data_IF_218788013901
#
_entry.id   IF_218788013901
#
_cell.length_a   1.000
_cell.length_b   1.000
_cell.length_c   1.000
_cell.angle_alpha   90.00
_cell.angle_beta   90.00
_cell.angle_gamma   90.00
#
_symmetry.space_group_name_H-M   'P 1'
#
loop_
_entity.id
_entity.type
_entity.pdbx_description
1 polymer ?
#
# COMPACT_ATOMS: atom_id res chain seq x y z
N UNK A 1 23.92 7.56 15.42
CA UNK A 1 22.55 7.26 14.60
C UNK A 1 21.57 7.44 15.41
N UNK A 2 20.69 8.38 15.19
CA UNK A 2 19.91 8.22 15.90
C UNK A 2 18.86 6.88 15.38
N UNK A 3 18.56 6.53 14.76
CA UNK A 3 17.88 5.07 15.17
C UNK A 3 18.17 4.32 15.89
N UNK A 4 19.43 4.42 16.64
CA UNK A 4 19.86 3.24 17.83
C UNK A 4 18.84 3.71 18.59
N UNK A 5 18.37 4.93 18.73
CA UNK A 5 17.97 5.77 20.48
C UNK A 5 16.21 6.29 20.20
N UNK A 6 15.89 4.84 19.31
CA UNK A 6 14.30 4.77 19.02
C UNK A 6 13.91 3.01 19.32
N UNK A 7 13.13 3.24 20.24
CA UNK A 7 12.47 1.88 20.49
C UNK A 7 12.07 1.08 19.52
N UNK A 8 12.65 -0.26 19.41
CA UNK A 8 11.79 -1.00 18.52
C UNK A 8 10.34 -1.59 18.49
N UNK A 9 9.55 -0.79 17.62
CA UNK A 9 8.12 -1.01 17.81
C UNK A 9 7.76 -2.08 17.06
N UNK A 10 8.28 -3.17 16.65
CA UNK A 10 8.19 -3.99 15.76
C UNK A 10 7.83 -4.07 14.07
N UNK A 11 7.31 -2.47 14.03
CA UNK A 11 7.46 -2.11 12.65
C UNK A 11 8.59 -1.34 12.05
N UNK A 12 8.90 -1.38 10.79
CA UNK A 12 9.77 -0.28 10.04
C UNK A 12 9.28 0.30 8.66
N UNK A 13 9.45 1.13 8.25
CA UNK A 13 8.76 1.45 7.36
C UNK A 13 9.91 2.27 5.93
N UNK A 14 9.67 2.25 5.15
CA UNK A 14 10.60 3.08 4.00
C UNK A 14 9.47 3.87 2.72
N UNK A 15 9.71 4.79 2.33
CA UNK A 15 8.83 5.36 1.25
C UNK A 15 9.71 5.55 -0.14
N UNK A 16 8.93 4.74 -1.52
CA UNK A 16 9.80 5.00 -2.66
C UNK A 16 8.71 5.88 -3.84
N UNK A 17 9.57 7.01 -4.18
CA UNK A 17 8.52 7.77 -5.44
C UNK A 17 7.98 6.74 -6.34
N UNK A 18 7.03 7.09 -6.71
CA UNK A 18 6.50 6.20 -7.97
C UNK A 18 5.82 7.08 -9.18
N UNK A 19 5.68 6.45 -10.38
CA UNK A 19 4.61 7.04 -11.41
C UNK A 19 5.17 8.36 -11.86
N UNK A 20 5.19 8.89 -12.62
CA UNK A 20 5.30 10.37 -13.09
C UNK A 20 4.62 11.14 -12.22
N UNK A 21 3.91 11.21 -11.25
CA UNK A 21 3.05 11.75 -10.48
C UNK A 21 3.83 11.73 -9.17
N UNK A 22 5.41 11.03 -8.78
CA UNK A 22 5.89 11.01 -7.63
C UNK A 22 5.14 10.79 -6.29
N UNK A 23 4.18 9.84 -6.66
CA UNK A 23 3.56 9.72 -5.27
C UNK A 23 4.53 8.62 -4.50
N UNK A 24 4.52 8.92 -3.20
CA UNK A 24 4.67 7.97 -2.42
C UNK A 24 4.89 6.43 -1.88
N UNK A 25 4.83 5.52 -2.60
CA UNK A 25 4.48 4.29 -2.29
C UNK A 25 5.08 3.77 -0.54
N UNK A 26 4.50 2.96 0.00
CA UNK A 26 5.45 2.63 1.30
C UNK A 26 5.18 0.90 1.52
N UNK A 27 6.42 1.02 1.89
CA UNK A 27 6.77 -0.23 2.36
C UNK A 27 6.92 -0.36 3.75
N UNK A 28 5.91 -1.60 4.36
CA UNK A 28 6.13 -1.35 5.62
C UNK A 28 6.36 -3.12 6.44
N UNK A 29 7.33 -3.54 7.63
CA UNK A 29 7.79 -4.34 7.42
C UNK A 29 7.71 -4.61 8.75
N UNK A 30 7.51 -6.06 9.49
CA UNK A 30 7.79 -6.46 10.82
C UNK A 30 8.93 -6.75 11.27
N UNK A 31 9.37 -6.72 12.32
CA UNK A 31 11.29 -6.50 12.63
C UNK A 31 11.53 -7.63 13.12
N UNK A 32 10.34 -8.36 13.79
CA UNK A 32 11.06 -9.92 13.97
C UNK A 32 10.97 -11.27 12.97
N UNK A 33 9.76 -11.10 12.08
CA UNK A 33 9.57 -11.75 10.56
C UNK A 33 10.38 -11.62 9.41
N UNK A 34 10.50 -9.95 9.01
CA UNK A 34 10.72 -9.45 8.09
C UNK A 34 9.86 -9.68 7.07
N UNK A 35 8.60 -10.34 7.45
CA UNK A 35 7.33 -9.86 6.75
C UNK A 35 6.81 -8.67 6.03
N UNK A 36 6.69 -7.89 4.76
CA UNK A 36 6.71 -6.79 4.52
C UNK A 36 4.91 -6.43 3.69
N UNK A 37 4.49 -5.17 3.92
CA UNK A 37 2.87 -5.12 2.97
C UNK A 37 3.58 -3.44 2.05
N UNK A 38 3.23 -3.95 1.11
CA UNK A 38 3.46 -2.80 0.19
C UNK A 38 1.89 -2.03 0.03
N UNK A 39 2.19 -0.89 -0.03
CA UNK A 39 1.03 0.27 0.25
C UNK A 39 1.26 1.17 -1.02
N UNK A 40 -0.18 1.01 -1.91
CA UNK A 40 -0.25 1.80 -3.32
C UNK A 40 1.18 1.64 -3.68
N UNK A 41 1.17 0.66 -4.40
CA UNK A 41 2.06 0.51 -5.93
C UNK A 41 1.34 0.88 -6.77
N UNK A 42 1.61 2.40 -7.02
CA UNK A 42 1.02 2.96 -8.27
C UNK A 42 1.96 2.69 -9.39
N UNK A 43 2.99 2.44 -9.86
CA UNK A 43 3.54 2.18 -10.77
C UNK A 43 5.26 2.02 -10.43
N UNK A 44 6.20 1.47 -11.23
CA UNK A 44 7.80 1.68 -10.97
C UNK A 44 8.20 0.17 -10.29
N UNK A 45 7.41 -0.51 -10.63
CA UNK A 45 7.41 -1.85 -9.50
C UNK A 45 9.10 -2.31 -9.53
N UNK A 46 9.62 -2.17 -10.10
CA UNK A 46 11.35 -2.78 -10.25
C UNK A 46 11.95 -1.78 -9.41
N UNK A 47 11.57 -0.82 -8.86
CA UNK A 47 12.43 0.25 -7.92
C UNK A 47 11.64 0.18 -6.57
N UNK A 48 10.39 -0.36 -6.87
CA UNK A 48 9.62 -1.17 -5.12
C UNK A 48 10.36 -2.55 -4.92
N UNK A 49 10.53 -3.62 -6.23
CA UNK A 49 11.38 -4.86 -5.81
C UNK A 49 12.46 -4.42 -5.49
N UNK A 50 13.45 -3.21 -6.03
CA UNK A 50 14.72 -2.86 -5.24
C UNK A 50 14.67 -2.86 -4.00
N UNK A 51 13.92 -2.11 -3.50
CA UNK A 51 14.09 -1.54 -2.31
C UNK A 51 13.81 -2.85 -1.46
N UNK A 52 12.67 -3.39 -1.40
CA UNK A 52 12.07 -5.05 -1.35
C UNK A 52 13.20 -5.40 -0.59
N UNK A 53 14.41 -5.92 -1.79
CA UNK A 53 15.66 -6.54 -1.98
C UNK A 53 16.81 -5.95 -1.03
N UNK A 54 16.72 -5.17 -1.24
CA UNK A 54 18.02 -4.09 -0.06
C UNK A 54 17.59 -4.28 1.17
N UNK A 55 16.28 -4.23 1.48
CA UNK A 55 16.57 -4.46 2.72
C UNK A 55 16.01 -5.75 3.72
N UNK A 56 16.16 -6.62 2.53
CA UNK A 56 15.85 -8.11 3.21
C UNK A 56 14.71 -8.34 3.82
N UNK A 57 13.33 -7.96 3.08
CA UNK A 57 11.63 -8.34 3.58
C UNK A 57 11.77 -8.99 2.44
N UNK A 58 10.66 -9.96 2.78
CA UNK A 58 9.26 -10.29 2.12
C UNK A 58 8.18 -9.70 2.15
N UNK A 59 7.27 -9.98 0.60
CA UNK A 59 6.42 -9.28 0.21
C UNK A 59 5.48 -10.37 0.91
N UNK A 60 4.09 -10.02 1.87
CA UNK A 60 2.86 -10.84 1.81
C UNK A 60 1.93 -10.42 1.50
N UNK A 61 1.64 -8.85 0.92
CA UNK A 61 0.69 -8.29 0.54
C UNK A 61 0.54 -7.18 0.19
N UNK A 62 -0.34 -6.82 -0.66
CA UNK A 62 -0.79 -5.59 -1.15
C UNK A 62 -1.75 -4.75 0.00
N UNK A 63 -1.69 -3.53 0.65
CA UNK A 63 -2.43 -2.46 0.69
C UNK A 63 -2.79 -1.45 -0.15
N UNK A 64 -4.03 -1.18 -0.02
CA UNK A 64 -4.53 -0.04 -0.72
C UNK A 64 -5.18 0.64 0.09
N UNK A 65 -5.08 2.08 -0.04
CA UNK A 65 -5.78 3.45 0.18
C UNK A 65 -7.19 3.78 -0.20
N UNK A 66 -6.85 3.65 -1.79
CA UNK A 66 -7.72 4.59 -2.88
C UNK A 66 -7.51 3.93 -3.94
N UNK A 67 -8.17 4.03 -4.94
CA UNK A 67 -7.94 3.62 -6.30
C UNK A 67 -7.56 4.37 -7.32
N UNK A 68 -7.39 5.61 -6.87
CA UNK A 68 -6.45 6.71 -8.22
C UNK A 68 -5.78 6.17 -8.90
N UNK A 69 -5.29 6.39 -10.00
CA UNK A 69 -4.04 5.97 -11.02
C UNK A 69 -2.53 5.78 -10.01
N UNK A 70 -2.39 6.64 -9.88
CA UNK A 70 -0.86 7.12 -8.97
C UNK A 70 -0.82 6.09 -7.87
N UNK A 71 -1.72 5.71 -7.04
CA UNK A 71 -1.64 4.68 -5.81
C UNK A 71 -2.14 3.52 -6.21
N UNK A 72 -3.12 3.08 -7.41
CA UNK A 72 -3.49 1.88 -7.31
C UNK A 72 -3.06 0.90 -8.85
N UNK A 73 -2.12 1.64 -10.03
CA UNK A 73 -2.24 1.49 -11.29
C UNK A 73 -1.09 0.43 -11.56
N UNK A 74 -0.21 -0.14 -10.60
CA UNK A 74 0.29 -1.76 -10.60
C UNK A 74 0.26 -2.34 -9.75
N UNK A 75 -1.05 -1.77 -8.68
CA UNK A 75 -1.70 -3.25 -7.80
C UNK A 75 -2.12 -4.82 -9.21
N UNK A 76 -2.22 -5.02 -9.87
CA UNK A 76 -2.53 -5.64 -10.75
C UNK A 76 -1.53 -6.61 -10.89
N UNK A 77 -0.63 -5.83 -11.90
CA UNK A 77 0.55 -6.74 -11.99
C UNK A 77 1.26 -7.02 -10.89
N UNK A 78 1.64 -6.41 -9.90
CA UNK A 78 2.44 -6.74 -8.68
C UNK A 78 2.08 -8.06 -7.57
N UNK A 79 -0.02 -8.06 -8.04
CA UNK A 79 -0.13 -8.97 -7.33
C UNK A 79 0.18 -10.18 -7.80
N UNK A 80 -0.28 -10.34 -9.45
CA UNK A 80 0.22 -11.07 -10.80
C UNK A 80 1.33 -11.78 -10.41
N UNK A 81 2.21 -11.05 -10.39
CA UNK A 81 3.78 -11.20 -10.60
C UNK A 81 4.12 -11.73 -9.79
N UNK A 82 3.67 -11.96 -8.05
CA UNK A 82 4.34 -12.25 -6.82
C UNK A 82 3.11 -13.16 -6.55
N UNK A 83 2.15 -13.02 -6.84
CA UNK A 83 0.98 -13.98 -6.25
C UNK A 83 0.38 -13.27 -4.94
N UNK A 84 0.70 -12.30 -5.09
CA UNK A 84 0.12 -11.63 -3.90
C UNK A 84 -1.57 -11.26 -3.40
N UNK A 85 -1.88 -11.34 -2.17
CA UNK A 85 -3.23 -10.68 -1.82
C UNK A 85 -3.22 -9.43 -2.02
N UNK A 86 -4.22 -8.80 -1.81
CA UNK A 86 -4.84 -7.06 -2.02
C UNK A 86 -5.69 -7.27 -1.36
N UNK A 87 -5.56 -6.59 -0.36
CA UNK A 87 -6.55 -5.65 0.83
C UNK A 87 -6.83 -4.24 0.66
N UNK A 88 -8.45 -3.95 0.57
CA UNK A 88 -8.11 -2.44 0.52
C UNK A 88 -8.63 -2.07 -1.00
N UNK A 89 -9.51 -0.65 -1.10
CA UNK A 89 -9.75 -0.50 -0.42
C UNK A 89 -11.02 -0.38 -0.13
N UNK A 90 -11.90 0.75 0.50
CA UNK A 90 -13.08 0.71 0.75
C UNK A 90 -14.07 0.24 -0.09
N UNK A 91 -15.13 -0.71 -0.21
CA UNK A 91 -15.88 -0.94 -1.35
C UNK A 91 -16.21 -0.04 -2.09
N UNK A 92 -16.61 1.66 -1.48
CA UNK A 92 -16.59 2.84 -2.17
C UNK A 92 -15.98 3.34 -3.55
N UNK A 93 -14.90 2.51 -3.59
CA UNK A 93 -13.70 2.76 -4.49
C UNK A 93 -14.04 2.37 -5.85
N UNK A 94 -15.32 1.12 -5.23
CA UNK A 94 -14.96 0.41 -6.93
C UNK A 94 -14.92 0.29 -8.16
N UNK A 95 -15.86 2.29 -8.35
CA UNK A 95 -15.80 2.67 -9.86
C UNK A 95 -14.39 2.93 -9.81
N UNK A 96 -13.66 3.73 -9.10
CA UNK A 96 -12.37 4.23 -9.40
C UNK A 96 -11.15 2.54 -10.32
N UNK A 97 -11.84 1.47 -9.37
CA UNK A 97 -10.85 0.26 -10.08
C UNK A 97 -11.51 -0.01 -11.17
N UNK A 98 -12.77 0.08 -11.47
CA UNK A 98 -13.41 -0.11 -12.63
C UNK A 98 -12.96 0.66 -13.85
N UNK A 99 -12.30 1.84 -13.60
CA UNK A 99 -11.82 3.57 -14.56
C UNK A 99 -10.38 3.19 -14.59
N UNK A 100 -9.98 2.10 -13.95
CA UNK A 100 -8.27 2.56 -13.65
C UNK A 100 -7.34 2.27 -14.85
N UNK A 101 -7.99 1.17 -15.84
CA UNK A 101 -7.30 1.67 -17.13
C UNK A 101 -7.49 2.86 -18.18
N UNK A 102 -8.50 3.12 -18.07
CA UNK A 102 -9.06 4.41 -18.42
C UNK A 102 -7.94 5.93 -17.80
N UNK A 103 -7.96 5.91 -17.10
CA UNK A 103 -7.50 6.97 -15.95
C UNK A 103 -5.75 6.51 -16.04
N UNK A 104 -5.20 5.48 -16.37
CA UNK A 104 -3.60 5.66 -16.85
C UNK A 104 -3.39 5.82 -17.97
N UNK A 105 -4.43 5.72 -18.97
CA UNK A 105 -4.19 6.12 -20.25
C UNK A 105 -4.08 7.93 -20.28
N UNK A 106 -3.96 8.64 -19.24
CA UNK A 106 -4.61 9.61 -19.74
C UNK A 106 -2.81 10.25 -18.90
N UNK A 107 -2.57 9.48 -17.93
CA UNK A 107 -0.97 9.68 -17.68
C UNK A 107 0.28 9.08 -18.01
N UNK A 108 -0.26 7.95 -18.84
CA UNK A 108 1.23 7.33 -19.54
C UNK A 108 1.46 5.63 -18.46
N UNK A 109 0.42 5.42 -17.78
CA UNK A 109 0.82 4.38 -16.76
C UNK A 109 -0.45 2.68 -17.41
N UNK A 110 0.38 2.19 -17.27
CA UNK A 110 0.12 0.58 -17.84
C UNK A 110 -0.99 -0.07 -17.07
N UNK A 111 -2.07 0.25 -16.56
CA UNK A 111 -3.12 -0.19 -15.51
C UNK A 111 -3.81 -1.47 -15.80
N UNK A 112 -4.27 -2.07 -15.31
CA UNK A 112 -5.59 -3.22 -15.45
C UNK A 112 -6.22 -2.96 -13.74
N UNK A 113 -7.75 -3.14 -13.90
CA UNK A 113 -8.74 -3.45 -12.91
C UNK A 113 -8.00 -4.98 -12.35
N UNK A 114 -8.21 -4.53 -11.03
CA UNK A 114 -8.31 -5.58 -10.04
C UNK A 114 -9.50 -5.75 -8.75
N UNK A 115 -9.27 -7.14 -8.32
CA UNK A 115 -10.34 -7.45 -7.12
C UNK A 115 -9.25 -7.23 -6.13
N UNK A 116 -10.21 -6.66 -5.08
CA UNK A 116 -9.64 -6.98 -3.93
C UNK A 116 -9.81 -8.20 -3.38
N UNK A 117 -8.88 -8.85 -2.62
CA UNK A 117 -9.14 -10.32 -1.87
C UNK A 117 -10.00 -10.31 -0.79
N UNK A 118 -10.09 -9.13 -0.21
CA UNK A 118 -10.18 -8.60 1.07
C UNK A 118 -10.70 -6.70 1.10
N UNK A 119 -12.06 -6.33 1.07
CA UNK A 119 -12.18 -4.95 0.83
C UNK A 119 -12.16 -4.41 2.28
N UNK A 120 -11.87 -3.49 2.62
CA UNK A 120 -11.64 -2.68 4.22
C UNK A 120 -12.94 -1.60 4.39
N UNK A 121 -12.77 -1.72 5.73
CA UNK A 121 -13.80 -0.90 6.38
C UNK A 121 -13.10 -0.27 7.70
N UNK A 122 -13.47 0.75 8.54
CA UNK A 122 -13.55 1.52 8.91
C UNK A 122 -12.72 0.85 10.72
N UNK A 123 -13.43 -0.63 10.83
CA UNK A 123 -13.24 -0.85 12.03
C UNK A 123 -12.38 -1.96 11.87
N UNK A 124 -11.74 -2.47 10.57
CA UNK A 124 -11.46 -3.43 10.28
C UNK A 124 -10.10 -3.31 11.03
N UNK A 125 -8.92 -4.65 10.89
CA UNK A 125 -7.10 -4.45 11.07
C UNK A 125 -7.00 -5.46 9.99
N UNK A 126 -5.53 -5.13 9.94
CA UNK A 126 -4.66 -5.60 9.04
C UNK A 126 -3.36 -6.15 9.43
N UNK A 127 -3.00 -7.26 8.94
CA UNK A 127 -1.91 -7.52 9.44
C UNK A 127 -0.35 -7.18 8.75
N UNK A 128 0.67 -7.44 9.04
CA UNK A 128 2.12 -7.54 8.87
C UNK A 128 2.97 -8.53 9.54
N UNK A 129 3.14 -9.35 9.25
CA UNK A 129 3.88 -10.27 9.74
C UNK A 129 3.19 -10.87 11.52
N UNK A 130 3.41 -9.89 12.73
CA UNK A 130 3.32 -9.90 13.92
C UNK A 130 2.75 -9.04 14.31
N UNK A 131 2.93 -7.99 13.58
CA UNK A 131 2.10 -6.74 13.56
C UNK A 131 0.76 -6.38 13.21
N UNK A 132 -0.52 -5.72 14.01
CA UNK A 132 -1.65 -5.49 13.73
C UNK A 132 -1.58 -3.90 13.40
N UNK A 133 -2.23 -3.43 12.23
CA UNK A 133 -2.22 -2.34 11.92
C UNK A 133 -4.10 -1.61 12.11
N UNK A 134 -4.20 -0.80 12.54
CA UNK A 134 -5.74 -0.25 12.42
C UNK A 134 -5.89 0.26 11.36
N UNK A 135 -7.63 0.11 10.59
CA UNK A 135 -7.38 0.60 9.11
C UNK A 135 -9.10 1.71 9.92
N UNK A 136 -8.66 3.20 9.02
CA UNK A 136 -9.69 4.15 9.48
C UNK A 136 -10.29 4.58 7.97
N UNK A 137 -11.78 4.60 7.63
CA UNK A 137 -12.60 5.52 6.42
C UNK A 137 -12.65 6.76 6.72
N UNK A 138 -11.70 7.41 5.75
CA UNK A 138 -11.54 8.75 5.44
C UNK A 138 -12.34 9.04 4.20
N UNK A 139 -13.60 8.93 3.78
CA UNK A 139 -14.30 9.78 2.62
C UNK A 139 -13.59 10.99 2.68
N UNK A 140 -13.52 11.13 1.46
CA UNK A 140 -13.36 13.11 0.66
C UNK A 140 -12.68 12.70 -0.49
N UNK A 141 -11.08 12.80 -0.17
CA UNK A 141 -10.27 12.47 -1.84
C UNK A 141 -10.92 11.77 -2.60
N UNK A 142 -10.87 10.33 -2.06
CA UNK A 142 -11.97 9.89 -2.45
C UNK A 142 -13.05 8.74 -1.51
N UNK A 143 -14.48 8.74 -2.25
CA UNK A 143 -15.32 8.24 -0.76
C UNK A 143 -14.92 6.72 -0.64
N UNK A 144 -13.95 5.98 -0.99
CA UNK A 144 -13.57 4.71 -0.30
C UNK A 144 -12.08 4.55 -0.11
N UNK A 145 -11.65 5.94 0.32
CA UNK A 145 -10.01 6.10 1.15
C UNK A 145 -10.09 5.43 2.28
N UNK A 146 -9.11 4.95 2.57
CA UNK A 146 -9.12 3.95 3.93
C UNK A 146 -7.36 4.66 4.20
N UNK A 147 -7.42 4.56 5.85
CA UNK A 147 -5.84 4.85 5.82
C UNK A 147 -5.13 3.63 7.41
N UNK A 148 -4.02 3.66 7.21
CA UNK A 148 -3.54 2.43 8.22
C UNK A 148 -2.62 2.92 9.25
N UNK A 149 -2.49 2.97 9.96
CA UNK A 149 -2.27 3.15 11.66
C UNK A 149 -1.89 1.84 12.36
N UNK A 150 -0.30 1.59 12.65
CA UNK A 150 0.31 1.19 13.84
C UNK A 150 0.52 1.96 15.12
N UNK A 151 -0.44 2.04 16.31
CA UNK A 151 -0.05 2.26 17.32
C UNK A 151 1.23 2.67 18.22
N UNK A 152 2.04 1.37 18.48
CA UNK A 152 2.90 1.08 18.99
C UNK A 152 4.45 2.30 18.51
N UNK A 153 3.98 2.63 16.81
CA UNK A 153 4.98 3.05 16.66
C UNK A 153 4.70 4.86 16.26
N UNK A 154 3.53 4.76 16.10
CA UNK A 154 2.80 5.87 15.56
C UNK A 154 3.11 5.94 14.15
N UNK A 155 3.41 4.89 13.60
CA UNK A 155 3.32 4.78 12.07
C UNK A 155 1.93 5.37 11.12
N UNK A 156 1.60 5.61 10.25
CA UNK A 156 0.32 5.65 9.31
C UNK A 156 0.58 6.06 8.30
N UNK A 157 0.07 5.32 7.43
CA UNK A 157 -0.10 5.48 5.84
C UNK A 157 -1.17 6.23 5.40
N UNK A 158 -1.28 7.31 5.11
CA UNK A 158 -2.73 8.30 5.23
C UNK A 158 -2.71 8.46 3.19
N UNK A 159 -1.91 7.67 2.60
CA UNK A 159 -2.60 7.99 1.14
C UNK A 159 -2.67 9.62 0.44
N UNK A 160 -3.74 10.10 0.60
CA UNK A 160 -3.57 11.55 0.41
C UNK A 160 -4.56 12.32 1.03
N UNK A 161 -5.02 11.65 2.16
CA UNK A 161 -5.30 12.20 3.29
C UNK A 161 -4.68 13.90 3.65
#
# INVERSE_FOLDING_TARGET
MSEEQHPDTGLRGMVVPVTPLQQNCSILWCTTTNKAAVIDPGGDLDNILGAVEQNGVELEKILVTHAHIDHAGGVAELAERLDLPIEGPHPEDQFWIDRIEESGSKYGINARAFEPNRWLDGHDTVTIGEQTLGVRHCPGHTPGHVIFHHAPSQLAAVGDV
#
